data_IF_567990872589
#
_entry.id   IF_567990872589
#
_cell.length_a   1.000
_cell.length_b   1.000
_cell.length_c   1.000
_cell.angle_alpha   90.00
_cell.angle_beta   90.00
_cell.angle_gamma   90.00
#
_symmetry.space_group_name_H-M   'P 1'
#
loop_
_entity.id
_entity.type
_entity.pdbx_description
1 polymer ?
#
# COMPACT_ATOMS: atom_id res chain seq x y z
N UNK A 1 -22.64 -1.27 -10.52
CA UNK A 1 -21.94 -2.47 -8.94
C UNK A 1 -20.20 -2.04 -9.76
N UNK A 2 -20.12 -1.15 -8.68
CA UNK A 2 -18.48 -0.57 -9.01
C UNK A 2 -17.41 -1.72 -8.05
N UNK A 3 -16.31 -2.22 -9.30
CA UNK A 3 -15.47 -3.21 -8.55
C UNK A 3 -14.15 -2.30 -8.28
N UNK A 4 -13.89 -2.65 -7.25
CA UNK A 4 -12.65 -1.39 -6.56
C UNK A 4 -11.34 -2.59 -6.42
N UNK A 5 -10.42 -1.99 -7.26
CA UNK A 5 -9.34 -2.29 -7.62
C UNK A 5 -8.34 -2.59 -5.88
N UNK A 6 -7.00 -2.91 -5.85
CA UNK A 6 -6.51 -3.66 -4.60
C UNK A 6 -6.24 -1.87 -3.81
N UNK A 7 -5.68 -0.60 -4.50
CA UNK A 7 -5.32 0.45 -3.86
C UNK A 7 -6.81 1.30 -3.19
N UNK A 8 -7.66 1.27 -4.50
CA UNK A 8 -9.25 1.46 -3.81
C UNK A 8 -9.06 0.66 -2.40
N UNK A 9 -9.04 -0.54 -2.22
CA UNK A 9 -9.59 -0.95 -1.04
C UNK A 9 -8.76 -0.32 0.03
N UNK A 10 -7.40 -0.41 -0.03
CA UNK A 10 -6.85 0.23 0.70
C UNK A 10 -6.78 1.39 1.22
N UNK A 11 -7.17 2.72 0.54
CA UNK A 11 -7.74 3.94 0.48
C UNK A 11 -9.16 4.10 1.42
N UNK A 12 -9.85 3.14 0.80
CA UNK A 12 -11.32 2.97 1.59
C UNK A 12 -11.62 2.50 3.43
N UNK A 13 -10.43 1.49 3.11
CA UNK A 13 -9.78 0.79 4.97
C UNK A 13 -8.95 2.63 5.70
N UNK A 14 -8.52 3.15 4.67
CA UNK A 14 -7.46 4.05 5.76
C UNK A 14 -8.11 5.26 5.60
N UNK A 15 -9.39 5.53 5.22
CA UNK A 15 -10.46 6.61 5.59
C UNK A 15 -11.35 6.17 6.38
N UNK A 16 -12.15 5.13 6.52
CA UNK A 16 -13.20 4.33 7.29
C UNK A 16 -12.83 4.07 8.90
N UNK A 17 -11.56 3.23 8.61
CA UNK A 17 -10.85 2.72 10.32
C UNK A 17 -9.19 2.91 9.90
N UNK A 18 -8.95 4.53 10.07
CA UNK A 18 -7.51 5.06 9.56
C UNK A 18 -6.41 4.40 11.00
N UNK A 19 -6.99 4.05 11.87
CA UNK A 19 -6.41 3.75 13.37
C UNK A 19 -5.96 2.07 13.62
N UNK A 20 -6.69 1.66 12.58
CA UNK A 20 -6.60 0.12 12.83
C UNK A 20 -5.12 -0.78 12.06
N UNK A 21 -5.19 -1.29 12.91
CA UNK A 21 -3.58 -2.27 12.56
C UNK A 21 -4.30 -3.09 11.44
N UNK A 22 -3.59 -2.94 10.12
CA UNK A 22 -3.54 -3.19 8.86
C UNK A 22 -2.39 -4.35 8.59
N UNK A 23 -1.55 -3.90 9.18
CA UNK A 23 -0.46 -5.26 9.24
C UNK A 23 0.01 -5.32 10.45
N UNK A 24 1.13 -6.40 10.74
CA UNK A 24 2.07 -6.89 12.19
C UNK A 24 3.10 -7.57 11.61
N UNK A 25 4.34 -7.46 11.49
CA UNK A 25 5.07 -8.24 11.40
C UNK A 25 5.74 -9.37 11.89
N UNK A 26 6.65 -9.73 11.29
CA UNK A 26 6.94 -10.90 12.29
C UNK A 26 8.02 -10.51 13.38
N UNK A 27 8.43 -9.34 13.50
CA UNK A 27 8.88 -8.90 14.89
C UNK A 27 7.97 -8.14 15.53
N UNK A 28 6.75 -7.93 15.15
CA UNK A 28 5.58 -7.21 16.09
C UNK A 28 5.54 -5.70 16.12
N UNK A 29 6.42 -5.38 14.37
CA UNK A 29 5.82 -3.94 14.56
C UNK A 29 4.72 -3.65 13.66
N UNK A 30 3.76 -3.02 14.03
CA UNK A 30 2.26 -2.75 13.53
C UNK A 30 2.64 -1.65 12.59
N UNK A 31 1.56 -1.40 11.45
CA UNK A 31 1.15 -0.56 10.47
C UNK A 31 -0.53 -0.35 10.90
N UNK A 32 -0.90 0.92 10.95
CA UNK A 32 -2.08 1.74 10.45
C UNK A 32 -2.27 1.35 9.37
N UNK A 33 -4.16 1.37 8.90
CA UNK A 33 -4.58 1.43 7.67
C UNK A 33 -3.97 3.07 7.05
N UNK A 34 -4.18 3.91 7.88
CA UNK A 34 -3.52 5.39 7.34
C UNK A 34 -2.28 5.43 7.01
N UNK A 35 -1.08 4.41 8.10
CA UNK A 35 -0.06 4.88 8.11
C UNK A 35 0.33 3.95 6.52
N UNK A 36 -0.10 2.80 6.48
CA UNK A 36 -0.04 2.26 5.41
C UNK A 36 -0.52 2.57 3.78
N UNK A 37 -1.32 3.23 3.94
CA UNK A 37 -1.79 4.12 2.50
C UNK A 37 -0.91 5.11 2.40
N UNK A 38 -0.54 6.02 3.63
CA UNK A 38 0.22 6.78 2.89
C UNK A 38 1.29 6.56 3.01
N UNK A 39 2.13 5.33 2.86
CA UNK A 39 3.73 4.61 2.66
C UNK A 39 3.42 4.13 1.22
N UNK A 40 2.04 3.38 0.92
CA UNK A 40 2.22 3.04 -0.18
C UNK A 40 2.08 3.81 -1.61
N UNK A 41 1.57 5.32 -0.98
CA UNK A 41 1.28 6.41 -1.81
C UNK A 41 2.57 7.04 -2.33
N UNK A 42 3.46 7.28 -1.08
CA UNK A 42 5.04 7.58 -1.15
C UNK A 42 5.71 6.52 -2.58
N UNK A 43 5.81 5.30 -1.81
CA UNK A 43 6.28 4.48 -3.11
C UNK A 43 5.86 4.52 -4.47
N UNK A 44 4.42 4.62 -4.49
CA UNK A 44 4.00 4.78 -5.98
C UNK A 44 4.11 6.05 -6.92
N UNK A 45 4.41 7.24 -5.97
CA UNK A 45 4.77 8.09 -6.35
C UNK A 45 6.17 8.22 -7.17
N UNK A 46 7.05 8.00 -5.79
CA UNK A 46 8.37 7.66 -6.49
C UNK A 46 8.08 6.70 -7.32
N UNK A 47 7.81 5.63 -7.88
CA UNK A 47 7.85 4.83 -9.11
C UNK A 47 7.67 5.59 -10.34
N UNK A 48 6.39 6.34 -10.03
CA UNK A 48 5.69 7.04 -11.27
C UNK A 48 6.84 8.22 -11.57
N UNK A 49 8.07 8.79 -10.80
CA UNK A 49 8.89 9.61 -10.58
C UNK A 49 10.08 9.04 -11.55
N UNK A 50 10.24 7.99 -11.24
CA UNK A 50 11.28 7.08 -12.21
C UNK A 50 10.96 6.81 -13.82
N UNK A 51 9.45 6.85 -13.86
CA UNK A 51 8.99 6.70 -15.31
C UNK A 51 8.37 5.42 -15.34
N UNK A 52 7.77 4.84 -14.26
CA UNK A 52 6.99 3.79 -13.99
C UNK A 52 5.49 4.18 -15.48
N UNK A 53 4.88 3.49 -15.72
CA UNK A 53 3.76 3.11 -16.61
C UNK A 53 2.76 1.92 -16.78
N UNK A 54 1.76 2.58 -17.15
CA UNK A 54 0.79 1.38 -17.01
C UNK A 54 1.05 0.02 -17.87
N UNK A 55 1.35 -0.87 -17.57
CA UNK A 55 1.67 -2.09 -18.36
C UNK A 55 3.60 -2.55 -18.13
N UNK A 56 4.04 -1.82 -17.30
CA UNK A 56 4.97 -2.49 -17.24
C UNK A 56 5.63 -3.26 -16.24
N UNK A 57 6.63 -3.85 -15.62
CA UNK A 57 6.70 -5.14 -14.54
C UNK A 57 7.89 -4.30 -13.38
N UNK A 58 7.40 -4.61 -12.09
CA UNK A 58 8.11 -4.36 -11.25
C UNK A 58 8.79 -5.59 -10.65
N UNK A 59 9.77 -5.94 -10.07
CA UNK A 59 10.02 -7.09 -9.76
C UNK A 59 10.85 -6.75 -8.15
N UNK A 60 9.88 -7.41 -7.38
CA UNK A 60 10.63 -7.28 -6.21
C UNK A 60 11.10 -8.21 -5.27
N UNK A 61 12.24 -8.71 -4.61
CA UNK A 61 13.62 -9.55 -4.42
C UNK A 61 13.47 -9.17 -2.67
N UNK A 62 12.53 -9.33 -1.72
CA UNK A 62 12.62 -9.17 -0.46
C UNK A 62 12.05 -10.79 0.39
N UNK A 63 12.64 -10.67 1.84
CA UNK A 63 12.41 -11.94 2.54
C UNK A 63 10.57 -11.37 2.81
N UNK A 64 9.98 -12.16 3.57
CA UNK A 64 8.29 -11.72 4.17
C UNK A 64 8.76 -10.80 5.06
N UNK A 65 8.29 -10.11 5.08
CA UNK A 65 7.83 -9.43 6.18
C UNK A 65 6.99 -9.64 7.21
#
# INVERSE_FOLDING_TARGET
>A
MVWLNLGQILRVHARSYPEKIAVKDWRGETRTYAELDSRTNRLANSLLSMGLRKGDRVAVMLYNC
#
